data_IF_174493391760
#
_entry.id   IF_174493391760
#
_cell.length_a   1.000
_cell.length_b   1.000
_cell.length_c   1.000
_cell.angle_alpha   90.00
_cell.angle_beta   90.00
_cell.angle_gamma   90.00
#
_symmetry.space_group_name_H-M   'P 1'
#
loop_
_entity.id
_entity.type
_entity.pdbx_description
1 polymer ?
2 non-polymer ?
3 non-polymer ?
4 non-polymer ?
5 water ?
#
# COMPACT_ATOMS: atom_id res chain seq x y z
N UNK A 5 23.73 -12.00 14.87
CA UNK A 5 22.76 -11.32 14.03
C UNK A 5 21.38 -11.94 14.18
N UNK A 6 20.45 -11.24 14.81
CA UNK A 6 19.08 -11.75 14.97
C UNK A 6 18.22 -11.36 13.78
N UNK A 7 17.42 -12.29 13.30
CA UNK A 7 16.62 -12.01 12.12
C UNK A 7 15.12 -11.93 12.32
N UNK A 8 14.49 -10.95 11.69
CA UNK A 8 13.04 -10.85 11.65
C UNK A 8 12.60 -11.01 10.21
N UNK A 9 11.82 -12.04 9.95
CA UNK A 9 11.32 -12.28 8.62
C UNK A 9 9.84 -11.94 8.51
N UNK A 10 9.52 -10.99 7.65
CA UNK A 10 8.15 -10.59 7.40
C UNK A 10 7.72 -11.12 6.04
N UNK A 11 6.72 -11.99 6.02
CA UNK A 11 6.23 -12.57 4.77
C UNK A 11 4.91 -11.92 4.37
N UNK A 12 4.87 -11.33 3.19
CA UNK A 12 3.70 -10.60 2.75
C UNK A 12 2.80 -11.24 1.69
N UNK A 13 3.22 -12.34 1.13
CA UNK A 13 2.37 -12.99 0.16
C UNK A 13 1.26 -13.74 0.86
N UNK A 14 0.08 -13.73 0.28
CA UNK A 14 -1.04 -14.49 0.80
C UNK A 14 -0.96 -15.94 0.39
N UNK A 15 -0.08 -16.24 -0.55
CA UNK A 15 0.10 -17.62 -0.97
C UNK A 15 1.08 -18.32 -0.06
N UNK A 16 0.93 -19.63 0.07
CA UNK A 16 1.82 -20.42 0.91
C UNK A 16 2.87 -21.13 0.09
N UNK A 17 2.70 -22.43 -0.07
CA UNK A 17 3.59 -23.25 -0.86
C UNK A 17 3.90 -22.71 -2.23
N UNK A 18 2.91 -22.08 -2.84
CA UNK A 18 3.03 -21.56 -4.18
C UNK A 18 3.65 -20.20 -4.25
N UNK A 19 3.92 -19.59 -3.12
CA UNK A 19 4.53 -18.27 -3.12
C UNK A 19 6.00 -18.31 -3.47
N UNK A 20 6.37 -17.59 -4.49
CA UNK A 20 7.75 -17.51 -4.91
C UNK A 20 8.55 -16.60 -4.02
N UNK A 21 7.96 -15.48 -3.63
CA UNK A 21 8.61 -14.55 -2.73
C UNK A 21 8.89 -15.15 -1.36
N UNK A 22 7.98 -15.99 -0.90
CA UNK A 22 8.15 -16.69 0.35
C UNK A 22 9.22 -17.77 0.23
N UNK A 23 9.21 -18.52 -0.87
CA UNK A 23 10.14 -19.60 -1.09
C UNK A 23 11.57 -19.10 -1.17
N UNK A 24 11.76 -18.04 -1.95
CA UNK A 24 13.07 -17.47 -2.12
C UNK A 24 13.63 -16.98 -0.81
N UNK A 25 12.78 -16.44 0.04
CA UNK A 25 13.23 -15.91 1.30
C UNK A 25 13.55 -17.01 2.29
N UNK A 26 12.81 -18.11 2.22
CA UNK A 26 13.03 -19.25 3.07
C UNK A 26 14.32 -19.94 2.67
N UNK A 27 14.68 -19.82 1.40
CA UNK A 27 15.92 -20.36 0.91
C UNK A 27 17.05 -19.61 1.58
N UNK A 28 16.94 -18.30 1.62
CA UNK A 28 17.92 -17.48 2.27
C UNK A 28 18.03 -17.75 3.76
N UNK A 29 16.89 -17.97 4.40
CA UNK A 29 16.85 -18.16 5.83
C UNK A 29 17.40 -19.48 6.26
N UNK A 30 17.17 -20.51 5.47
CA UNK A 30 17.72 -21.81 5.78
C UNK A 30 19.23 -21.76 5.62
N UNK A 31 19.68 -21.22 4.50
CA UNK A 31 21.08 -21.05 4.22
C UNK A 31 21.75 -20.29 5.33
N UNK A 32 21.16 -19.18 5.73
CA UNK A 32 21.74 -18.42 6.79
C UNK A 32 21.82 -19.24 8.06
N UNK A 33 20.83 -20.10 8.27
CA UNK A 33 20.77 -20.96 9.43
C UNK A 33 21.84 -22.05 9.47
N UNK A 34 22.24 -22.54 8.31
CA UNK A 34 23.31 -23.50 8.21
C UNK A 34 24.59 -22.80 8.64
N UNK A 35 24.76 -21.55 8.24
CA UNK A 35 25.94 -20.82 8.60
C UNK A 35 25.98 -20.33 10.03
N UNK A 36 24.82 -20.07 10.62
CA UNK A 36 24.78 -19.55 11.97
C UNK A 36 23.78 -20.29 12.85
N UNK A 37 24.16 -21.50 13.21
CA UNK A 37 23.31 -22.41 13.97
C UNK A 37 22.72 -21.84 15.24
N UNK A 38 23.35 -20.83 15.80
CA UNK A 38 22.89 -20.22 17.04
C UNK A 38 22.00 -19.02 16.84
N UNK A 39 21.83 -18.59 15.59
CA UNK A 39 21.05 -17.40 15.29
C UNK A 39 19.59 -17.57 15.53
N UNK A 40 18.95 -16.49 15.94
CA UNK A 40 17.52 -16.51 16.18
C UNK A 40 16.76 -15.94 14.99
N UNK A 41 15.74 -16.66 14.56
CA UNK A 41 14.88 -16.24 13.47
C UNK A 41 13.45 -16.12 13.95
N UNK A 42 12.91 -14.92 13.91
CA UNK A 42 11.53 -14.69 14.22
C UNK A 42 10.80 -14.49 12.91
N UNK A 43 9.58 -15.01 12.82
CA UNK A 43 8.77 -14.85 11.63
C UNK A 43 7.49 -14.08 11.95
N UNK A 44 7.14 -13.14 11.10
CA UNK A 44 5.91 -12.37 11.25
C UNK A 44 5.09 -12.43 9.97
N UNK A 45 3.94 -13.07 10.04
CA UNK A 45 3.05 -13.23 8.89
C UNK A 45 2.13 -12.04 8.65
N UNK A 46 2.20 -11.45 7.48
CA UNK A 46 1.34 -10.32 7.16
C UNK A 46 0.59 -10.51 5.86
N UNK A 47 0.72 -11.68 5.28
CA UNK A 47 0.07 -11.98 4.03
C UNK A 47 -1.06 -12.97 4.14
N UNK A 48 -0.83 -14.04 4.87
CA UNK A 48 -1.77 -15.12 5.02
C UNK A 48 -2.65 -14.90 6.21
N UNK A 49 -2.38 -13.80 6.89
CA UNK A 49 -3.06 -13.46 8.10
C UNK A 49 -3.40 -11.99 7.99
N UNK A 50 -4.59 -11.61 8.41
CA UNK A 50 -4.98 -10.22 8.32
C UNK A 50 -4.28 -9.37 9.37
N UNK A 51 -3.89 -8.18 9.00
CA UNK A 51 -3.22 -7.28 9.89
C UNK A 51 -4.01 -6.00 9.92
N UNK A 52 -4.48 -5.64 11.09
CA UNK A 52 -5.28 -4.44 11.27
C UNK A 52 -4.69 -3.20 10.66
N UNK A 53 -5.57 -2.44 10.03
CA UNK A 53 -5.25 -1.18 9.46
C UNK A 53 -5.29 -0.17 10.56
N UNK A 54 -4.62 0.94 10.34
CA UNK A 54 -4.62 2.05 11.24
C UNK A 54 -6.03 2.61 11.35
N UNK A 55 -6.51 2.73 12.57
CA UNK A 55 -7.82 3.29 12.85
C UNK A 55 -7.68 4.71 13.38
N UNK A 56 -8.79 5.36 13.62
CA UNK A 56 -8.79 6.69 14.18
C UNK A 56 -8.24 6.61 15.58
N UNK A 57 -8.59 5.54 16.27
CA UNK A 57 -8.13 5.32 17.62
C UNK A 57 -6.63 5.12 17.64
N UNK A 58 -6.09 4.50 16.61
CA UNK A 58 -4.66 4.32 16.54
C UNK A 58 -4.00 5.65 16.37
N UNK A 59 -4.58 6.50 15.56
CA UNK A 59 -4.04 7.83 15.37
C UNK A 59 -4.06 8.67 16.65
N UNK A 60 -5.14 8.59 17.40
CA UNK A 60 -5.29 9.35 18.62
C UNK A 60 -4.27 8.96 19.64
N UNK A 61 -4.02 7.67 19.75
CA UNK A 61 -3.10 7.14 20.71
C UNK A 61 -1.65 7.30 20.33
N UNK A 62 -1.34 6.99 19.09
CA UNK A 62 0.03 7.04 18.64
C UNK A 62 0.61 8.44 18.59
N UNK A 63 -0.25 9.44 18.47
CA UNK A 63 0.17 10.82 18.41
C UNK A 63 -0.33 11.64 19.57
N UNK A 64 -0.71 10.97 20.64
CA UNK A 64 -1.17 11.63 21.84
C UNK A 64 0.00 12.48 22.26
N UNK A 65 -0.30 13.70 22.72
CA UNK A 65 0.75 14.66 23.07
C UNK A 65 1.47 14.33 24.36
N UNK A 66 0.78 13.69 25.29
CA UNK A 66 1.36 13.27 26.55
C UNK A 66 1.18 11.78 26.68
N UNK A 67 2.05 11.04 26.03
CA UNK A 67 1.96 9.57 26.00
C UNK A 67 1.77 8.90 27.34
N UNK A 68 2.48 9.35 28.36
CA UNK A 68 2.31 8.80 29.70
C UNK A 68 0.87 8.84 30.21
N UNK A 69 0.07 9.74 29.66
CA UNK A 69 -1.31 9.89 30.07
C UNK A 69 -2.30 9.07 29.30
N UNK A 70 -1.86 8.17 28.44
CA UNK A 70 -2.78 7.35 27.67
C UNK A 70 -3.53 6.42 28.58
N UNK A 71 -4.81 6.23 28.32
CA UNK A 71 -5.61 5.34 29.11
C UNK A 71 -5.25 3.91 28.77
N UNK A 72 -5.77 2.98 29.55
CA UNK A 72 -5.57 1.57 29.34
C UNK A 72 -6.15 1.17 28.01
N UNK A 73 -7.29 1.76 27.68
CA UNK A 73 -7.95 1.54 26.43
C UNK A 73 -7.08 1.97 25.27
N UNK A 74 -6.46 3.13 25.39
CA UNK A 74 -5.56 3.62 24.36
C UNK A 74 -4.37 2.71 24.18
N UNK A 75 -3.84 2.19 25.28
CA UNK A 75 -2.69 1.33 25.23
C UNK A 75 -3.04 0.05 24.51
N UNK A 76 -4.25 -0.41 24.73
CA UNK A 76 -4.76 -1.59 24.07
C UNK A 76 -4.81 -1.39 22.56
N UNK A 77 -5.06 -0.17 22.13
CA UNK A 77 -5.10 0.18 20.74
C UNK A 77 -3.71 0.11 20.12
N UNK A 78 -2.68 0.20 20.96
CA UNK A 78 -1.30 0.23 20.51
C UNK A 78 -0.54 -1.05 20.81
N UNK A 79 -1.24 -2.01 21.38
CA UNK A 79 -0.63 -3.26 21.77
C UNK A 79 -0.02 -4.05 20.65
N UNK A 80 -0.74 -4.25 19.57
CA UNK A 80 -0.18 -4.98 18.44
C UNK A 80 1.05 -4.25 17.92
N UNK A 81 0.91 -2.96 17.73
CA UNK A 81 2.00 -2.13 17.28
C UNK A 81 3.25 -2.26 18.14
N UNK A 82 3.08 -2.22 19.45
CA UNK A 82 4.20 -2.39 20.36
C UNK A 82 4.85 -3.73 20.12
N UNK A 83 4.05 -4.78 19.96
CA UNK A 83 4.58 -6.10 19.67
C UNK A 83 5.39 -6.12 18.39
N UNK A 84 4.86 -5.49 17.35
CA UNK A 84 5.49 -5.42 16.03
C UNK A 84 6.79 -4.64 15.97
N UNK A 85 6.83 -3.45 16.58
CA UNK A 85 8.07 -2.73 16.59
C UNK A 85 9.09 -3.41 17.49
N UNK A 86 8.61 -4.04 18.55
CA UNK A 86 9.45 -4.81 19.42
C UNK A 86 10.21 -5.87 18.67
N UNK A 87 9.56 -6.54 17.73
CA UNK A 87 10.22 -7.55 16.93
C UNK A 87 11.32 -6.94 16.10
N UNK A 88 11.08 -5.72 15.65
CA UNK A 88 12.02 -5.00 14.83
C UNK A 88 13.18 -4.53 15.66
N UNK A 89 12.90 -4.04 16.85
CA UNK A 89 13.94 -3.58 17.74
C UNK A 89 14.87 -4.72 18.10
N UNK A 90 14.32 -5.91 18.24
CA UNK A 90 15.11 -7.06 18.60
C UNK A 90 15.91 -7.62 17.46
N UNK A 91 15.79 -7.06 16.28
CA UNK A 91 16.47 -7.66 15.15
C UNK A 91 17.63 -6.86 14.62
N UNK A 92 18.53 -7.56 13.95
CA UNK A 92 19.65 -6.89 13.33
C UNK A 92 19.37 -6.87 11.85
N UNK A 93 18.74 -7.93 11.38
CA UNK A 93 18.41 -8.03 9.98
C UNK A 93 16.95 -8.34 9.72
N UNK A 94 16.34 -7.51 8.89
CA UNK A 94 14.95 -7.62 8.51
C UNK A 94 14.83 -8.15 7.11
N UNK A 95 14.13 -9.26 6.96
CA UNK A 95 13.91 -9.81 5.65
C UNK A 95 12.44 -9.65 5.32
N UNK A 96 12.14 -9.01 4.22
CA UNK A 96 10.77 -8.87 3.80
C UNK A 96 10.56 -9.55 2.47
N UNK A 97 9.63 -10.50 2.43
CA UNK A 97 9.27 -11.17 1.19
C UNK A 97 7.92 -10.63 0.74
N UNK A 98 7.83 -10.23 -0.51
CA UNK A 98 6.61 -9.63 -1.02
C UNK A 98 6.50 -9.74 -2.53
N UNK A 99 5.27 -9.91 -3.01
CA UNK A 99 5.00 -9.87 -4.43
C UNK A 99 4.60 -8.45 -4.79
N UNK A 100 4.65 -8.10 -6.08
CA UNK A 100 4.16 -6.81 -6.51
C UNK A 100 2.69 -6.94 -6.85
N UNK A 101 1.84 -6.26 -6.08
CA UNK A 101 0.40 -6.33 -6.32
C UNK A 101 -0.03 -4.96 -6.80
N UNK A 102 -0.47 -4.87 -8.04
CA UNK A 102 -0.94 -3.59 -8.59
C UNK A 102 0.02 -2.42 -8.38
N UNK A 103 1.26 -2.67 -8.76
CA UNK A 103 2.33 -1.71 -8.74
C UNK A 103 2.80 -1.28 -7.35
N UNK A 104 2.43 -2.04 -6.34
CA UNK A 104 2.80 -1.75 -4.98
C UNK A 104 2.87 -3.06 -4.24
N UNK A 105 2.68 -3.03 -2.94
CA UNK A 105 2.73 -4.24 -2.14
C UNK A 105 1.32 -4.64 -1.71
N UNK A 106 1.12 -5.90 -1.36
CA UNK A 106 -0.16 -6.33 -0.80
C UNK A 106 -0.54 -5.44 0.38
N UNK A 107 -1.83 -5.24 0.60
CA UNK A 107 -2.29 -4.35 1.67
C UNK A 107 -1.85 -4.69 3.08
N UNK A 108 -1.64 -5.97 3.36
CA UNK A 108 -1.15 -6.41 4.62
C UNK A 108 0.22 -5.87 4.99
N UNK A 109 1.11 -5.77 4.02
CA UNK A 109 2.44 -5.23 4.25
C UNK A 109 2.39 -3.74 4.48
N UNK A 110 1.47 -3.08 3.81
CA UNK A 110 1.27 -1.66 4.00
C UNK A 110 0.79 -1.43 5.43
N UNK A 111 -0.05 -2.32 5.92
CA UNK A 111 -0.58 -2.20 7.25
C UNK A 111 0.51 -2.45 8.27
N UNK A 112 1.46 -3.32 7.95
CA UNK A 112 2.55 -3.60 8.85
C UNK A 112 3.42 -2.37 9.01
N UNK A 113 3.72 -1.72 7.90
CA UNK A 113 4.47 -0.50 7.93
C UNK A 113 3.74 0.53 8.79
N UNK A 114 2.45 0.68 8.57
CA UNK A 114 1.64 1.66 9.27
C UNK A 114 1.64 1.42 10.77
N UNK A 115 1.88 0.19 11.17
CA UNK A 115 1.95 -0.18 12.57
C UNK A 115 3.32 0.10 13.18
N UNK A 116 4.38 0.00 12.40
CA UNK A 116 5.71 0.17 12.92
C UNK A 116 6.36 1.55 12.91
N UNK A 117 5.86 2.46 12.11
CA UNK A 117 6.35 3.82 12.12
C UNK A 117 5.62 4.51 13.25
N UNK A 118 6.31 4.69 14.35
CA UNK A 118 5.73 5.20 15.57
C UNK A 118 6.49 6.37 16.17
N UNK A 119 5.75 7.42 16.46
CA UNK A 119 6.32 8.61 17.02
C UNK A 119 6.95 8.36 18.38
N UNK A 120 8.17 8.82 18.54
CA UNK A 120 8.85 8.66 19.80
C UNK A 120 9.41 7.27 20.00
N UNK A 121 9.24 6.42 19.00
CA UNK A 121 9.70 5.04 19.04
C UNK A 121 10.56 4.66 17.86
N UNK A 122 10.05 4.82 16.65
CA UNK A 122 10.88 4.53 15.50
C UNK A 122 11.25 5.77 14.72
N UNK A 123 10.70 6.89 15.14
CA UNK A 123 11.05 8.17 14.59
C UNK A 123 10.58 9.19 15.56
N UNK A 124 11.14 10.38 15.47
CA UNK A 124 10.73 11.48 16.30
C UNK A 124 10.88 12.72 15.48
N UNK A 125 10.45 13.83 16.05
CA UNK A 125 10.60 15.07 15.35
C UNK A 125 10.90 16.24 16.27
N UNK A 126 11.33 17.33 15.66
CA UNK A 126 11.64 18.51 16.40
C UNK A 126 11.11 19.65 15.55
N UNK A 127 10.89 20.81 16.14
CA UNK A 127 10.34 21.90 15.37
C UNK A 127 11.28 22.96 14.80
N UNK A 128 10.97 23.37 13.58
CA UNK A 128 11.70 24.36 12.81
C UNK A 128 12.44 25.43 13.58
N UNK A 131 7.75 24.04 11.11
CA UNK A 131 7.98 22.86 10.30
C UNK A 131 8.74 21.74 11.00
N UNK A 132 8.08 20.62 11.19
CA UNK A 132 8.67 19.47 11.85
C UNK A 132 9.89 18.92 11.14
N UNK A 133 10.93 18.62 11.90
CA UNK A 133 12.12 18.01 11.35
C UNK A 133 12.19 16.63 11.92
N UNK A 134 12.16 15.64 11.05
CA UNK A 134 12.09 14.26 11.46
C UNK A 134 13.42 13.61 11.67
N UNK A 135 13.46 12.61 12.54
CA UNK A 135 14.69 11.91 12.86
C UNK A 135 14.37 10.44 13.09
N UNK A 136 15.14 9.57 12.49
CA UNK A 136 14.92 8.14 12.63
C UNK A 136 15.50 7.65 13.93
N UNK A 137 14.91 6.63 14.54
CA UNK A 137 15.40 6.15 15.82
C UNK A 137 15.98 4.77 15.78
N UNK A 138 15.96 4.17 14.61
CA UNK A 138 16.48 2.83 14.44
C UNK A 138 17.93 2.85 13.98
N UNK A 139 18.79 2.11 14.66
CA UNK A 139 20.19 2.08 14.28
C UNK A 139 20.75 0.69 14.22
N UNK A 140 21.67 0.49 13.29
CA UNK A 140 22.41 -0.74 13.17
C UNK A 140 21.70 -1.89 12.50
N UNK A 141 20.63 -1.60 11.80
CA UNK A 141 19.87 -2.62 11.14
C UNK A 141 19.97 -2.55 9.63
N UNK A 142 19.86 -3.71 9.01
CA UNK A 142 19.86 -3.84 7.57
C UNK A 142 18.55 -4.48 7.18
N UNK A 143 18.20 -4.38 5.91
CA UNK A 143 17.00 -5.00 5.40
C UNK A 143 17.26 -5.68 4.08
N UNK A 144 16.64 -6.83 3.90
CA UNK A 144 16.72 -7.54 2.65
C UNK A 144 15.30 -7.70 2.15
N UNK A 145 15.05 -7.22 0.96
CA UNK A 145 13.75 -7.33 0.36
C UNK A 145 13.76 -8.34 -0.79
N UNK A 146 13.03 -9.42 -0.62
CA UNK A 146 12.88 -10.41 -1.66
C UNK A 146 11.51 -10.26 -2.31
N UNK A 147 11.48 -9.90 -3.58
CA UNK A 147 10.23 -9.67 -4.25
C UNK A 147 10.07 -10.49 -5.49
N UNK A 148 8.82 -10.71 -5.87
CA UNK A 148 8.46 -11.43 -7.06
C UNK A 148 7.45 -10.62 -7.87
N UNK A 149 7.56 -10.66 -9.18
CA UNK A 149 6.71 -9.93 -10.09
C UNK A 149 6.26 -10.81 -11.25
N UNK A 150 5.05 -10.56 -11.72
CA UNK A 150 4.45 -11.31 -12.79
C UNK A 150 4.91 -10.83 -14.13
N UNK A 151 5.08 -9.52 -14.24
CA UNK A 151 5.57 -8.90 -15.44
C UNK A 151 7.06 -8.64 -15.40
N UNK A 152 7.54 -7.77 -16.25
CA UNK A 152 8.95 -7.52 -16.33
C UNK A 152 9.23 -6.06 -16.50
N UNK A 153 10.49 -5.70 -16.31
CA UNK A 153 10.92 -4.34 -16.53
C UNK A 153 10.72 -3.39 -15.39
N UNK A 154 10.45 -3.90 -14.21
CA UNK A 154 10.21 -3.00 -13.07
C UNK A 154 11.46 -2.63 -12.30
N UNK A 155 12.58 -3.26 -12.66
CA UNK A 155 13.83 -3.03 -12.00
C UNK A 155 14.59 -1.86 -12.55
N UNK A 156 15.72 -1.51 -11.97
CA UNK A 156 16.49 -0.36 -12.45
C UNK A 156 16.83 -0.44 -13.92
N UNK A 157 16.67 0.68 -14.59
CA UNK A 157 16.91 0.74 -16.01
C UNK A 157 15.84 0.03 -16.81
N UNK A 158 14.83 -0.46 -16.11
CA UNK A 158 13.77 -1.17 -16.76
C UNK A 158 12.81 -0.26 -17.47
N UNK A 159 12.09 -0.83 -18.41
CA UNK A 159 11.12 -0.13 -19.20
C UNK A 159 10.03 0.48 -18.33
N UNK A 160 9.57 -0.31 -17.38
CA UNK A 160 8.48 0.06 -16.51
C UNK A 160 8.92 0.50 -15.14
N UNK A 161 10.14 0.99 -15.04
CA UNK A 161 10.69 1.38 -13.76
C UNK A 161 9.90 2.40 -12.96
N UNK A 162 9.35 3.39 -13.64
CA UNK A 162 8.64 4.46 -12.99
C UNK A 162 7.30 4.03 -12.42
N UNK A 163 6.80 2.88 -12.85
CA UNK A 163 5.58 2.30 -12.34
C UNK A 163 5.79 1.56 -11.04
N UNK A 164 7.03 1.33 -10.64
CA UNK A 164 7.32 0.56 -9.43
C UNK A 164 7.15 1.36 -8.16
N UNK A 165 6.10 1.04 -7.40
CA UNK A 165 5.84 1.69 -6.14
C UNK A 165 5.80 0.67 -5.04
N UNK A 166 6.44 -0.46 -5.30
CA UNK A 166 6.51 -1.51 -4.32
C UNK A 166 7.83 -1.42 -3.54
N UNK A 167 8.88 -2.00 -4.06
CA UNK A 167 10.17 -1.96 -3.40
C UNK A 167 10.82 -0.59 -3.28
N UNK A 168 10.62 0.30 -4.22
CA UNK A 168 11.13 1.65 -4.05
C UNK A 168 10.40 2.41 -2.96
N UNK A 169 9.13 2.13 -2.75
CA UNK A 169 8.40 2.77 -1.69
C UNK A 169 8.83 2.21 -0.32
N UNK A 170 9.10 0.92 -0.26
CA UNK A 170 9.51 0.29 0.97
C UNK A 170 10.84 0.84 1.46
N UNK A 171 11.75 1.14 0.54
CA UNK A 171 13.04 1.73 0.86
C UNK A 171 12.83 3.08 1.51
N UNK A 172 11.99 3.89 0.91
CA UNK A 172 11.70 5.21 1.40
C UNK A 172 11.19 5.16 2.81
N UNK A 173 10.25 4.26 3.08
CA UNK A 173 9.65 4.13 4.38
C UNK A 173 10.56 3.51 5.45
N UNK A 174 11.29 2.49 5.07
CA UNK A 174 12.24 1.87 5.96
C UNK A 174 13.31 2.89 6.30
N UNK A 175 13.69 3.69 5.32
CA UNK A 175 14.69 4.71 5.49
C UNK A 175 14.30 5.81 6.45
N UNK A 176 13.01 6.11 6.51
CA UNK A 176 12.50 7.14 7.38
C UNK A 176 12.65 6.75 8.84
N UNK A 177 12.72 5.47 9.11
CA UNK A 177 12.86 5.01 10.48
C UNK A 177 14.28 4.60 10.82
N UNK A 178 15.16 4.68 9.84
CA UNK A 178 16.55 4.43 10.10
C UNK A 178 17.20 3.28 9.39
N UNK A 179 16.40 2.51 8.65
CA UNK A 179 16.96 1.38 7.94
C UNK A 179 17.37 1.77 6.54
N UNK A 180 18.62 2.15 6.37
CA UNK A 180 19.08 2.56 5.06
C UNK A 180 20.03 1.66 4.33
N UNK A 181 20.43 0.55 4.95
CA UNK A 181 21.20 -0.49 4.23
C UNK A 181 20.06 -1.42 3.83
N UNK A 182 19.69 -1.38 2.55
CA UNK A 182 18.64 -2.20 2.03
C UNK A 182 19.04 -2.82 0.72
N UNK A 183 18.89 -4.13 0.64
CA UNK A 183 19.20 -4.87 -0.56
C UNK A 183 17.93 -5.48 -1.16
N UNK A 184 17.76 -5.33 -2.46
CA UNK A 184 16.60 -5.88 -3.16
C UNK A 184 16.96 -7.02 -4.09
N UNK A 185 16.33 -8.17 -3.90
CA UNK A 185 16.49 -9.30 -4.78
C UNK A 185 15.17 -9.58 -5.48
N UNK A 186 15.15 -9.45 -6.80
CA UNK A 186 13.94 -9.58 -7.56
C UNK A 186 13.88 -10.68 -8.59
N UNK A 187 12.70 -11.26 -8.72
CA UNK A 187 12.44 -12.25 -9.73
C UNK A 187 11.24 -11.77 -10.53
N UNK A 188 11.43 -11.62 -11.84
CA UNK A 188 10.37 -11.15 -12.73
C UNK A 188 9.82 -12.18 -13.68
N UNK A 189 8.97 -11.71 -14.59
CA UNK A 189 8.36 -12.57 -15.58
C UNK A 189 7.61 -13.74 -15.01
N UNK A 196 11.43 -19.17 -18.41
CA UNK A 196 12.51 -18.26 -18.10
C UNK A 196 12.22 -17.45 -16.87
N UNK A 197 11.13 -17.78 -16.19
CA UNK A 197 10.84 -17.13 -14.94
C UNK A 197 11.63 -17.98 -13.99
N UNK A 198 11.81 -19.23 -14.40
CA UNK A 198 12.62 -20.17 -13.67
C UNK A 198 14.07 -19.70 -13.66
N UNK A 199 14.46 -18.99 -14.70
CA UNK A 199 15.83 -18.47 -14.78
C UNK A 199 15.97 -17.32 -13.79
N UNK A 200 15.03 -16.40 -13.82
CA UNK A 200 15.07 -15.27 -12.91
C UNK A 200 15.06 -15.76 -11.48
N UNK A 201 14.36 -16.85 -11.25
CA UNK A 201 14.27 -17.44 -9.94
C UNK A 201 15.55 -18.15 -9.54
N UNK A 202 16.17 -18.87 -10.46
CA UNK A 202 17.40 -19.55 -10.13
C UNK A 202 18.48 -18.53 -9.89
N UNK A 203 18.45 -17.45 -10.64
CA UNK A 203 19.40 -16.39 -10.40
C UNK A 203 19.23 -15.76 -9.02
N UNK A 204 18.00 -15.38 -8.70
CA UNK A 204 17.69 -14.80 -7.41
C UNK A 204 18.09 -15.71 -6.30
N UNK A 205 17.88 -16.99 -6.52
CA UNK A 205 18.20 -17.99 -5.52
C UNK A 205 19.70 -18.10 -5.30
N UNK A 206 20.49 -17.92 -6.35
CA UNK A 206 21.94 -17.90 -6.25
C UNK A 206 22.47 -16.66 -5.56
N UNK A 207 21.84 -15.52 -5.83
CA UNK A 207 22.20 -14.28 -5.16
C UNK A 207 21.94 -14.34 -3.67
N UNK A 208 20.86 -15.01 -3.28
CA UNK A 208 20.50 -15.13 -1.87
C UNK A 208 21.39 -16.08 -1.11
N UNK A 209 21.75 -17.18 -1.74
CA UNK A 209 22.68 -18.12 -1.15
C UNK A 209 23.98 -17.40 -0.87
N UNK A 210 24.44 -16.61 -1.81
CA UNK A 210 25.63 -15.81 -1.64
C UNK A 210 25.52 -14.82 -0.49
N UNK A 211 24.39 -14.13 -0.40
CA UNK A 211 24.19 -13.15 0.64
C UNK A 211 24.09 -13.79 2.01
N UNK A 212 23.58 -15.00 2.08
CA UNK A 212 23.46 -15.68 3.35
C UNK A 212 24.82 -16.08 3.91
N UNK A 213 25.74 -16.41 3.01
CA UNK A 213 27.05 -16.88 3.41
C UNK A 213 27.98 -15.77 3.85
N UNK A 214 27.56 -14.53 3.71
CA UNK A 214 28.43 -13.41 4.01
C UNK A 214 27.84 -12.37 4.94
N UNK A 215 26.67 -12.62 5.48
CA UNK A 215 26.05 -11.66 6.38
C UNK A 215 26.24 -12.04 7.83
N UNK B 5 -22.15 12.61 -14.23
CA UNK B 5 -23.44 12.67 -13.57
C UNK B 5 -23.65 11.54 -12.57
N UNK B 6 -22.74 10.59 -12.56
CA UNK B 6 -22.76 9.52 -11.58
C UNK B 6 -21.40 9.48 -10.95
N UNK B 7 -21.37 9.62 -9.64
CA UNK B 7 -20.13 9.68 -8.90
C UNK B 7 -19.96 8.55 -7.90
N UNK B 8 -18.76 7.99 -7.88
CA UNK B 8 -18.41 7.02 -6.88
C UNK B 8 -17.41 7.76 -6.06
N UNK B 9 -17.67 7.86 -4.78
CA UNK B 9 -16.79 8.55 -3.88
C UNK B 9 -16.14 7.57 -2.93
N UNK B 10 -14.83 7.40 -3.06
CA UNK B 10 -14.10 6.51 -2.20
C UNK B 10 -13.33 7.27 -1.11
N UNK B 11 -13.68 7.03 0.15
CA UNK B 11 -13.04 7.68 1.28
C UNK B 11 -12.07 6.78 2.00
N UNK B 12 -10.82 7.18 2.08
CA UNK B 12 -9.76 6.34 2.58
C UNK B 12 -9.23 6.60 3.98
N UNK B 13 -9.54 7.75 4.53
CA UNK B 13 -9.11 8.07 5.86
C UNK B 13 -9.95 7.38 6.92
N UNK B 14 -9.29 6.92 7.96
CA UNK B 14 -9.94 6.25 9.07
C UNK B 14 -10.61 7.23 10.00
N UNK B 15 -10.29 8.50 9.83
CA UNK B 15 -10.90 9.55 10.62
C UNK B 15 -12.23 10.01 10.04
N UNK B 16 -13.09 10.49 10.91
CA UNK B 16 -14.40 10.97 10.53
C UNK B 16 -14.46 12.47 10.35
N UNK B 17 -14.91 13.16 11.38
CA UNK B 17 -15.02 14.61 11.32
C UNK B 17 -13.69 15.31 11.22
N UNK B 18 -12.68 14.74 11.81
CA UNK B 18 -11.39 15.36 11.81
C UNK B 18 -10.62 15.11 10.53
N UNK B 19 -11.15 14.30 9.63
CA UNK B 19 -10.44 14.07 8.40
C UNK B 19 -10.52 15.27 7.50
N UNK B 20 -9.37 15.72 7.04
CA UNK B 20 -9.30 16.86 6.17
C UNK B 20 -9.54 16.42 4.77
N UNK B 21 -8.97 15.27 4.41
CA UNK B 21 -9.18 14.75 3.08
C UNK B 21 -10.64 14.43 2.82
N UNK B 22 -11.33 13.92 3.82
CA UNK B 22 -12.74 13.63 3.71
C UNK B 22 -13.58 14.90 3.59
N UNK B 23 -13.25 15.91 4.37
CA UNK B 23 -14.00 17.16 4.34
C UNK B 23 -13.84 17.87 3.01
N UNK B 24 -12.63 17.92 2.51
CA UNK B 24 -12.39 18.56 1.24
C UNK B 24 -13.13 17.87 0.11
N UNK B 25 -13.18 16.56 0.14
CA UNK B 25 -13.88 15.81 -0.86
C UNK B 25 -15.38 16.07 -0.80
N UNK B 26 -15.92 16.17 0.40
CA UNK B 26 -17.35 16.42 0.59
C UNK B 26 -17.72 17.84 0.21
N UNK B 27 -16.76 18.75 0.29
CA UNK B 27 -16.97 20.10 -0.15
C UNK B 27 -17.17 20.08 -1.65
N UNK B 28 -16.37 19.27 -2.34
CA UNK B 28 -16.51 19.13 -3.77
C UNK B 28 -17.84 18.51 -4.09
N UNK B 29 -18.21 17.49 -3.36
CA UNK B 29 -19.41 16.77 -3.64
C UNK B 29 -20.67 17.55 -3.46
N UNK B 30 -20.70 18.42 -2.47
CA UNK B 30 -21.85 19.27 -2.23
C UNK B 30 -21.92 20.34 -3.32
N UNK B 31 -20.79 20.92 -3.65
CA UNK B 31 -20.74 21.88 -4.71
C UNK B 31 -21.19 21.28 -6.03
N UNK B 32 -20.76 20.07 -6.29
CA UNK B 32 -21.10 19.42 -7.53
C UNK B 32 -22.58 19.13 -7.59
N UNK B 33 -23.17 18.83 -6.46
CA UNK B 33 -24.56 18.51 -6.39
C UNK B 33 -25.42 19.72 -6.62
N UNK B 34 -24.96 20.88 -6.20
CA UNK B 34 -25.72 22.09 -6.44
C UNK B 34 -25.76 22.43 -7.90
N UNK B 35 -24.67 22.13 -8.59
CA UNK B 35 -24.57 22.38 -10.01
C UNK B 35 -25.26 21.31 -10.84
N UNK B 36 -25.57 20.19 -10.23
CA UNK B 36 -26.18 19.09 -10.94
C UNK B 36 -27.07 18.34 -10.02
N UNK B 37 -28.17 18.95 -9.65
CA UNK B 37 -29.11 18.38 -8.68
C UNK B 37 -29.68 17.02 -9.03
N UNK B 38 -29.29 16.52 -10.19
CA UNK B 38 -29.75 15.29 -10.78
C UNK B 38 -28.81 14.14 -10.49
N UNK B 39 -27.57 14.50 -10.17
CA UNK B 39 -26.49 13.58 -9.95
C UNK B 39 -26.70 12.60 -8.82
N UNK B 40 -26.24 11.37 -9.04
CA UNK B 40 -26.25 10.35 -8.03
C UNK B 40 -24.86 10.26 -7.44
N UNK B 41 -24.77 10.05 -6.15
CA UNK B 41 -23.50 9.87 -5.51
C UNK B 41 -23.55 8.59 -4.73
N UNK B 42 -22.59 7.72 -4.98
CA UNK B 42 -22.47 6.49 -4.23
C UNK B 42 -21.23 6.60 -3.37
N UNK B 43 -21.33 6.26 -2.11
CA UNK B 43 -20.19 6.36 -1.24
C UNK B 43 -19.65 5.01 -0.84
N UNK B 44 -18.34 4.86 -0.96
CA UNK B 44 -17.67 3.63 -0.62
C UNK B 44 -16.61 3.87 0.45
N UNK B 45 -16.88 3.42 1.65
CA UNK B 45 -15.95 3.57 2.76
C UNK B 45 -14.88 2.51 2.79
N UNK B 46 -13.64 2.93 2.68
CA UNK B 46 -12.52 2.00 2.78
C UNK B 46 -11.56 2.38 3.88
N UNK B 47 -11.86 3.45 4.59
CA UNK B 47 -11.02 3.94 5.66
C UNK B 47 -11.49 3.65 7.09
N UNK B 48 -12.76 3.90 7.35
CA UNK B 48 -13.33 3.71 8.66
C UNK B 48 -13.82 2.30 8.85
N UNK B 49 -13.78 1.53 7.77
CA UNK B 49 -14.27 0.19 7.77
C UNK B 49 -13.21 -0.70 7.15
N UNK B 50 -13.05 -1.89 7.67
CA UNK B 50 -12.05 -2.82 7.16
C UNK B 50 -12.40 -3.36 5.78
N UNK B 51 -11.44 -3.35 4.90
CA UNK B 51 -11.64 -3.90 3.59
C UNK B 51 -10.71 -5.05 3.51
N UNK B 52 -11.21 -6.23 3.21
CA UNK B 52 -10.38 -7.43 3.16
C UNK B 52 -9.29 -7.41 2.12
N UNK B 53 -8.14 -7.94 2.49
CA UNK B 53 -7.01 -8.07 1.60
C UNK B 53 -7.26 -9.25 0.69
N UNK B 54 -6.58 -9.23 -0.43
CA UNK B 54 -6.63 -10.31 -1.39
C UNK B 54 -6.04 -11.53 -0.70
N UNK B 55 -6.72 -12.67 -0.81
CA UNK B 55 -6.23 -13.88 -0.22
C UNK B 55 -5.79 -14.83 -1.31
N UNK B 56 -5.31 -16.00 -0.94
CA UNK B 56 -4.90 -16.99 -1.93
C UNK B 56 -6.15 -17.48 -2.64
N UNK B 57 -7.24 -17.53 -1.90
CA UNK B 57 -8.51 -17.95 -2.44
C UNK B 57 -8.98 -16.96 -3.47
N UNK B 58 -8.77 -15.68 -3.23
CA UNK B 58 -9.12 -14.67 -4.18
C UNK B 58 -8.33 -14.84 -5.46
N UNK B 59 -7.03 -15.06 -5.34
CA UNK B 59 -6.18 -15.23 -6.50
C UNK B 59 -6.61 -16.41 -7.37
N UNK B 60 -6.93 -17.53 -6.74
CA UNK B 60 -7.37 -18.71 -7.45
C UNK B 60 -8.62 -18.45 -8.27
N UNK B 61 -9.55 -17.73 -7.68
CA UNK B 61 -10.79 -17.39 -8.34
C UNK B 61 -10.65 -16.30 -9.40
N UNK B 62 -9.86 -15.30 -9.09
CA UNK B 62 -9.69 -14.18 -9.98
C UNK B 62 -8.88 -14.49 -11.23
N UNK B 63 -7.97 -15.43 -11.12
CA UNK B 63 -7.16 -15.83 -12.26
C UNK B 63 -7.49 -17.22 -12.79
N UNK B 64 -8.69 -17.67 -12.51
CA UNK B 64 -9.20 -18.92 -12.99
C UNK B 64 -9.15 -18.89 -14.51
N UNK B 65 -8.54 -19.90 -15.12
CA UNK B 65 -8.43 -19.96 -16.58
C UNK B 65 -9.76 -20.08 -17.30
N UNK B 66 -10.76 -20.63 -16.63
CA UNK B 66 -12.08 -20.81 -17.19
C UNK B 66 -13.14 -20.29 -16.23
N UNK B 67 -13.23 -18.97 -16.11
CA UNK B 67 -14.09 -18.33 -15.13
C UNK B 67 -15.55 -18.75 -15.12
N UNK B 68 -16.05 -19.13 -16.27
CA UNK B 68 -17.41 -19.59 -16.42
C UNK B 68 -17.61 -20.85 -15.59
N UNK B 69 -16.52 -21.50 -15.21
CA UNK B 69 -16.57 -22.73 -14.43
C UNK B 69 -16.33 -22.57 -12.92
N UNK B 70 -16.26 -21.33 -12.46
CA UNK B 70 -16.05 -21.06 -11.05
C UNK B 70 -17.17 -21.64 -10.22
N UNK B 71 -16.79 -22.30 -9.15
CA UNK B 71 -17.73 -22.87 -8.24
C UNK B 71 -18.43 -21.78 -7.46
N UNK B 72 -19.44 -22.15 -6.68
CA UNK B 72 -20.19 -21.22 -5.86
C UNK B 72 -19.31 -20.60 -4.79
N UNK B 73 -18.44 -21.40 -4.21
CA UNK B 73 -17.53 -20.92 -3.20
C UNK B 73 -16.59 -19.87 -3.77
N UNK B 74 -16.12 -20.07 -4.98
CA UNK B 74 -15.23 -19.14 -5.62
C UNK B 74 -15.90 -17.84 -5.97
N UNK B 75 -17.17 -17.90 -6.31
CA UNK B 75 -17.92 -16.72 -6.59
C UNK B 75 -18.10 -15.96 -5.30
N UNK B 76 -18.20 -16.67 -4.19
CA UNK B 76 -18.33 -16.03 -2.91
C UNK B 76 -17.08 -15.23 -2.57
N UNK B 77 -15.93 -15.79 -2.90
CA UNK B 77 -14.65 -15.17 -2.68
C UNK B 77 -14.52 -13.89 -3.47
N UNK B 78 -15.23 -13.81 -4.58
CA UNK B 78 -15.17 -12.65 -5.44
C UNK B 78 -16.37 -11.73 -5.37
N UNK B 79 -17.30 -12.01 -4.48
CA UNK B 79 -18.53 -11.24 -4.35
C UNK B 79 -18.33 -9.77 -4.00
N UNK B 80 -17.52 -9.48 -3.02
CA UNK B 80 -17.22 -8.12 -2.66
C UNK B 80 -16.54 -7.45 -3.83
N UNK B 81 -15.60 -8.15 -4.45
CA UNK B 81 -14.91 -7.63 -5.61
C UNK B 81 -15.90 -7.19 -6.67
N UNK B 82 -16.82 -8.07 -7.02
CA UNK B 82 -17.85 -7.77 -8.01
C UNK B 82 -18.63 -6.54 -7.63
N UNK B 83 -18.99 -6.42 -6.37
CA UNK B 83 -19.72 -5.27 -5.89
C UNK B 83 -18.91 -4.00 -6.05
N UNK B 84 -17.65 -4.06 -5.70
CA UNK B 84 -16.76 -2.92 -5.83
C UNK B 84 -16.54 -2.49 -7.26
N UNK B 85 -16.32 -3.44 -8.16
CA UNK B 85 -16.17 -3.09 -9.57
C UNK B 85 -17.44 -2.57 -10.22
N UNK B 86 -18.58 -3.13 -9.85
CA UNK B 86 -19.86 -2.66 -10.34
C UNK B 86 -20.06 -1.19 -10.03
N UNK B 87 -19.71 -0.78 -8.84
CA UNK B 87 -19.82 0.62 -8.46
C UNK B 87 -18.98 1.47 -9.38
N UNK B 88 -17.80 0.98 -9.74
CA UNK B 88 -16.92 1.68 -10.65
C UNK B 88 -17.52 1.78 -12.04
N UNK B 89 -18.00 0.66 -12.55
CA UNK B 89 -18.59 0.62 -13.87
C UNK B 89 -19.74 1.59 -14.00
N UNK B 90 -20.50 1.74 -12.93
CA UNK B 90 -21.67 2.58 -12.90
C UNK B 90 -21.34 4.04 -12.71
N UNK B 91 -20.09 4.38 -12.54
CA UNK B 91 -19.73 5.75 -12.31
C UNK B 91 -19.17 6.44 -13.53
N UNK B 92 -19.26 7.76 -13.57
CA UNK B 92 -18.68 8.54 -14.63
C UNK B 92 -17.46 9.20 -14.06
N UNK B 93 -17.57 9.64 -12.81
CA UNK B 93 -16.48 10.27 -12.10
C UNK B 93 -16.18 9.55 -10.79
N UNK B 94 -14.91 9.24 -10.58
CA UNK B 94 -14.45 8.63 -9.37
C UNK B 94 -13.76 9.67 -8.53
N UNK B 95 -14.23 9.86 -7.32
CA UNK B 95 -13.62 10.75 -6.38
C UNK B 95 -12.98 9.93 -5.27
N UNK B 96 -11.69 10.08 -5.10
CA UNK B 96 -10.98 9.39 -4.06
C UNK B 96 -10.39 10.38 -3.12
N UNK B 97 -10.66 10.23 -1.85
CA UNK B 97 -10.07 11.06 -0.84
C UNK B 97 -9.09 10.23 -0.04
N UNK B 98 -7.95 10.78 0.30
CA UNK B 98 -6.98 9.99 1.02
C UNK B 98 -5.88 10.79 1.65
N UNK B 99 -5.47 10.39 2.83
CA UNK B 99 -4.32 10.98 3.47
C UNK B 99 -3.07 10.39 2.85
N UNK B 100 -1.91 10.93 3.17
CA UNK B 100 -0.67 10.28 2.83
C UNK B 100 -0.22 9.59 4.11
N UNK B 101 -0.18 8.27 4.10
CA UNK B 101 0.31 7.50 5.24
C UNK B 101 1.62 6.84 4.85
N UNK B 102 2.68 7.19 5.55
CA UNK B 102 3.98 6.65 5.27
C UNK B 102 4.38 6.60 3.80
N UNK B 103 4.30 7.75 3.18
CA UNK B 103 4.69 7.95 1.80
C UNK B 103 3.84 7.26 0.76
N UNK B 104 2.73 6.70 1.21
CA UNK B 104 1.77 6.00 0.38
C UNK B 104 0.36 6.26 0.91
N UNK B 105 -0.55 5.29 0.75
CA UNK B 105 -1.93 5.45 1.18
C UNK B 105 -2.28 4.50 2.30
N UNK B 106 -3.34 4.77 3.04
CA UNK B 106 -3.74 3.86 4.10
C UNK B 106 -4.02 2.49 3.51
N UNK B 107 -3.82 1.45 4.30
CA UNK B 107 -3.93 0.10 3.82
C UNK B 107 -5.26 -0.30 3.22
N UNK B 108 -6.33 0.34 3.64
CA UNK B 108 -7.64 0.06 3.11
C UNK B 108 -7.80 0.45 1.66
N UNK B 109 -7.17 1.55 1.28
CA UNK B 109 -7.21 1.99 -0.09
C UNK B 109 -6.42 1.06 -1.00
N UNK B 110 -5.30 0.58 -0.51
CA UNK B 110 -4.53 -0.35 -1.28
C UNK B 110 -5.34 -1.63 -1.49
N UNK B 111 -6.08 -2.04 -0.48
CA UNK B 111 -6.94 -3.20 -0.56
C UNK B 111 -8.11 -3.01 -1.52
N UNK B 112 -8.62 -1.80 -1.62
CA UNK B 112 -9.68 -1.48 -2.54
C UNK B 112 -9.19 -1.68 -3.96
N UNK B 113 -8.06 -1.07 -4.27
CA UNK B 113 -7.42 -1.24 -5.54
C UNK B 113 -7.21 -2.72 -5.80
N UNK B 114 -6.78 -3.46 -4.80
CA UNK B 114 -6.55 -4.86 -4.98
C UNK B 114 -7.78 -5.67 -5.35
N UNK B 115 -8.96 -5.20 -4.93
CA UNK B 115 -10.25 -5.82 -5.25
C UNK B 115 -10.81 -5.42 -6.62
N UNK B 116 -10.49 -4.22 -7.06
CA UNK B 116 -11.03 -3.70 -8.30
C UNK B 116 -10.23 -3.91 -9.59
N UNK B 117 -8.98 -4.29 -9.49
CA UNK B 117 -8.21 -4.63 -10.67
C UNK B 117 -8.46 -6.11 -10.92
N UNK B 118 -9.23 -6.42 -11.95
CA UNK B 118 -9.69 -7.77 -12.22
C UNK B 118 -9.57 -8.25 -13.65
N UNK B 119 -8.82 -9.33 -13.80
CA UNK B 119 -8.60 -9.94 -15.09
C UNK B 119 -9.89 -10.24 -15.81
N UNK B 120 -9.99 -9.75 -17.03
CA UNK B 120 -11.16 -9.96 -17.83
C UNK B 120 -12.33 -9.06 -17.53
N UNK B 121 -12.18 -8.19 -16.54
CA UNK B 121 -13.24 -7.30 -16.12
C UNK B 121 -12.82 -5.83 -16.18
N UNK B 122 -11.73 -5.47 -15.55
CA UNK B 122 -11.23 -4.11 -15.65
C UNK B 122 -9.94 -4.00 -16.46
N UNK B 123 -9.31 -5.13 -16.71
CA UNK B 123 -8.16 -5.22 -17.59
C UNK B 123 -8.11 -6.61 -18.18
N UNK B 124 -7.46 -6.70 -19.33
CA UNK B 124 -7.27 -7.96 -20.02
C UNK B 124 -5.82 -8.09 -20.41
N UNK B 125 -5.46 -9.23 -20.94
CA UNK B 125 -4.12 -9.44 -21.47
C UNK B 125 -4.18 -10.30 -22.70
N UNK B 126 -3.16 -10.18 -23.54
CA UNK B 126 -3.09 -10.96 -24.76
C UNK B 126 -1.67 -11.38 -25.04
N UNK B 133 0.67 -8.93 -23.10
CA UNK B 133 0.32 -7.52 -23.15
C UNK B 133 -1.02 -7.18 -22.46
N UNK B 134 -1.03 -6.09 -21.72
CA UNK B 134 -2.19 -5.71 -20.97
C UNK B 134 -2.92 -4.53 -21.57
N UNK B 135 -4.24 -4.61 -21.60
CA UNK B 135 -5.07 -3.52 -22.06
C UNK B 135 -6.05 -3.17 -20.96
N UNK B 136 -6.55 -1.95 -20.97
CA UNK B 136 -7.53 -1.51 -19.99
C UNK B 136 -8.95 -1.75 -20.47
N UNK B 137 -9.89 -1.95 -19.56
CA UNK B 137 -11.26 -2.20 -19.96
C UNK B 137 -12.26 -1.10 -19.63
N UNK B 138 -11.87 -0.14 -18.83
CA UNK B 138 -12.78 0.94 -18.46
C UNK B 138 -12.61 2.17 -19.31
N UNK B 139 -13.70 2.65 -19.85
CA UNK B 139 -13.65 3.84 -20.67
C UNK B 139 -14.66 4.86 -20.24
N UNK B 140 -14.38 6.12 -20.52
CA UNK B 140 -15.28 7.21 -20.21
C UNK B 140 -15.28 7.75 -18.80
N UNK B 141 -14.31 7.35 -18.00
CA UNK B 141 -14.26 7.81 -16.64
C UNK B 141 -13.15 8.78 -16.37
N UNK B 142 -13.37 9.63 -15.40
CA UNK B 142 -12.34 10.52 -14.92
C UNK B 142 -12.25 10.33 -13.43
N UNK B 143 -11.15 10.76 -12.86
CA UNK B 143 -10.97 10.62 -11.44
C UNK B 143 -10.44 11.90 -10.85
N UNK B 144 -10.86 12.18 -9.63
CA UNK B 144 -10.39 13.32 -8.91
C UNK B 144 -9.86 12.77 -7.62
N UNK B 145 -8.63 13.13 -7.29
CA UNK B 145 -8.04 12.65 -6.09
C UNK B 145 -7.80 13.81 -5.14
N UNK B 146 -8.43 13.73 -3.99
CA UNK B 146 -8.25 14.72 -2.95
C UNK B 146 -7.39 14.09 -1.87
N UNK B 147 -6.20 14.63 -1.68
CA UNK B 147 -5.23 14.11 -0.75
C UNK B 147 -4.73 15.13 0.24
N UNK B 148 -4.41 14.65 1.42
CA UNK B 148 -3.98 15.47 2.51
C UNK B 148 -2.70 14.91 3.06
N UNK B 149 -1.72 15.78 3.25
CA UNK B 149 -0.43 15.39 3.74
C UNK B 149 -0.06 16.24 4.94
N UNK B 150 0.69 15.67 5.85
CA UNK B 150 1.09 16.38 7.03
C UNK B 150 2.29 17.25 6.81
N UNK B 151 3.18 16.82 5.94
CA UNK B 151 4.37 17.56 5.61
C UNK B 151 4.22 18.44 4.39
N UNK B 152 5.28 18.59 3.64
CA UNK B 152 5.25 19.47 2.50
C UNK B 152 6.26 19.06 1.47
N UNK B 153 6.03 19.50 0.23
CA UNK B 153 6.92 19.23 -0.87
C UNK B 153 6.76 17.93 -1.60
N UNK B 154 5.59 17.32 -1.54
CA UNK B 154 5.34 16.07 -2.21
C UNK B 154 4.73 16.19 -3.61
N UNK B 155 4.23 17.36 -3.96
CA UNK B 155 3.66 17.59 -5.28
C UNK B 155 4.69 17.84 -6.36
N UNK B 156 4.22 18.12 -7.56
CA UNK B 156 5.12 18.34 -8.67
C UNK B 156 6.14 19.42 -8.40
N UNK B 157 7.40 19.12 -8.65
CA UNK B 157 8.49 20.05 -8.46
C UNK B 157 8.90 20.28 -7.03
N UNK B 158 8.40 19.43 -6.15
CA UNK B 158 8.67 19.56 -4.74
C UNK B 158 9.92 18.90 -4.31
N UNK B 159 10.43 19.39 -3.20
CA UNK B 159 11.60 18.87 -2.56
C UNK B 159 11.52 17.35 -2.42
N UNK B 160 10.37 16.89 -1.96
CA UNK B 160 10.17 15.50 -1.66
C UNK B 160 9.37 14.69 -2.66
N UNK B 161 9.09 15.29 -3.80
CA UNK B 161 8.35 14.61 -4.83
C UNK B 161 8.67 13.14 -5.04
N UNK B 162 9.93 12.76 -4.96
CA UNK B 162 10.30 11.41 -5.28
C UNK B 162 9.89 10.43 -4.21
N UNK B 163 9.57 10.96 -3.05
CA UNK B 163 9.11 10.15 -1.94
C UNK B 163 7.61 9.91 -1.99
N UNK B 164 6.92 10.55 -2.91
CA UNK B 164 5.48 10.40 -3.03
C UNK B 164 5.08 9.14 -3.75
N UNK B 165 4.61 8.16 -3.01
CA UNK B 165 4.13 6.93 -3.60
C UNK B 165 2.66 6.75 -3.30
N UNK B 166 1.99 7.87 -3.09
CA UNK B 166 0.60 7.89 -2.80
C UNK B 166 -0.18 8.17 -4.05
N UNK B 167 -0.43 9.43 -4.35
CA UNK B 167 -1.18 9.76 -5.53
C UNK B 167 -0.56 9.39 -6.86
N UNK B 168 0.76 9.43 -6.97
CA UNK B 168 1.38 9.02 -8.21
C UNK B 168 1.22 7.53 -8.41
N UNK B 169 1.15 6.76 -7.34
CA UNK B 169 0.91 5.35 -7.49
C UNK B 169 -0.55 5.10 -7.90
N UNK B 170 -1.46 5.87 -7.34
CA UNK B 170 -2.86 5.75 -7.70
C UNK B 170 -3.08 5.95 -9.19
N UNK B 171 -2.41 6.94 -9.76
CA UNK B 171 -2.51 7.20 -11.20
C UNK B 171 -2.10 6.00 -12.01
N UNK B 172 -1.01 5.37 -11.63
CA UNK B 172 -0.52 4.19 -12.31
C UNK B 172 -1.53 3.07 -12.30
N UNK B 173 -2.07 2.79 -11.12
CA UNK B 173 -3.06 1.74 -10.96
C UNK B 173 -4.36 2.07 -11.65
N UNK B 174 -4.85 3.29 -11.49
CA UNK B 174 -6.04 3.71 -12.18
C UNK B 174 -5.76 3.70 -13.67
N UNK B 175 -4.55 4.09 -14.05
CA UNK B 175 -4.18 4.10 -15.44
C UNK B 175 -4.20 2.74 -16.10
N UNK B 176 -3.76 1.73 -15.38
CA UNK B 176 -3.74 0.36 -15.85
C UNK B 176 -5.10 -0.13 -16.26
N UNK B 177 -6.12 0.31 -15.53
CA UNK B 177 -7.48 -0.09 -15.84
C UNK B 177 -8.25 0.83 -16.77
N UNK B 178 -7.64 1.93 -17.17
CA UNK B 178 -8.28 2.80 -18.11
C UNK B 178 -8.57 4.20 -17.64
N UNK B 179 -8.44 4.46 -16.36
CA UNK B 179 -8.72 5.79 -15.90
C UNK B 179 -7.49 6.65 -16.04
N UNK B 180 -7.42 7.36 -17.15
CA UNK B 180 -6.27 8.17 -17.45
C UNK B 180 -6.44 9.67 -17.40
N UNK B 181 -7.65 10.07 -17.15
CA UNK B 181 -7.93 11.48 -16.96
C UNK B 181 -8.11 11.71 -15.46
N UNK B 182 -6.99 12.08 -14.80
CA UNK B 182 -6.97 12.19 -13.38
C UNK B 182 -6.46 13.54 -12.96
N UNK B 183 -7.13 14.11 -11.99
CA UNK B 183 -6.76 15.39 -11.44
C UNK B 183 -6.46 15.23 -9.95
N UNK B 184 -5.39 15.85 -9.48
CA UNK B 184 -5.01 15.78 -8.08
C UNK B 184 -5.02 17.13 -7.37
N UNK B 185 -5.78 17.22 -6.30
CA UNK B 185 -5.80 18.40 -5.46
C UNK B 185 -5.22 18.04 -4.11
N UNK B 186 -4.17 18.70 -3.69
CA UNK B 186 -3.50 18.36 -2.45
C UNK B 186 -3.44 19.47 -1.42
N UNK B 187 -3.52 19.09 -0.16
CA UNK B 187 -3.40 20.02 0.94
C UNK B 187 -2.26 19.58 1.84
N UNK B 188 -1.20 20.38 1.89
CA UNK B 188 -0.03 20.04 2.64
C UNK B 188 0.10 20.88 3.90
N UNK B 189 1.21 20.70 4.61
CA UNK B 189 1.55 21.49 5.77
C UNK B 189 0.56 21.37 6.89
N UNK B 202 -7.08 26.91 2.79
CA UNK B 202 -8.19 27.41 2.01
C UNK B 202 -7.94 27.32 0.51
N UNK B 203 -6.69 27.16 0.13
CA UNK B 203 -6.36 27.06 -1.28
C UNK B 203 -7.07 25.89 -1.99
N UNK B 204 -7.00 24.70 -1.42
CA UNK B 204 -7.60 23.52 -2.03
C UNK B 204 -9.11 23.59 -2.12
N UNK B 205 -9.73 24.09 -1.07
CA UNK B 205 -11.16 24.23 -1.04
C UNK B 205 -11.63 25.07 -2.22
N UNK B 206 -10.93 26.16 -2.50
CA UNK B 206 -11.32 27.02 -3.60
C UNK B 206 -11.15 26.35 -4.93
N UNK B 207 -10.06 25.63 -5.09
CA UNK B 207 -9.84 24.90 -6.30
C UNK B 207 -10.93 23.86 -6.51
N UNK B 208 -11.30 23.18 -5.45
CA UNK B 208 -12.34 22.17 -5.52
C UNK B 208 -13.70 22.74 -5.91
N UNK B 209 -14.04 23.91 -5.42
CA UNK B 209 -15.29 24.56 -5.78
C UNK B 209 -15.32 24.93 -7.25
N UNK B 210 -14.20 25.44 -7.74
CA UNK B 210 -14.05 25.77 -9.14
C UNK B 210 -14.21 24.54 -9.98
N UNK B 211 -13.64 23.43 -9.55
CA UNK B 211 -13.76 22.20 -10.30
C UNK B 211 -15.16 21.66 -10.35
N UNK B 212 -15.88 21.83 -9.25
CA UNK B 212 -17.26 21.40 -9.15
C UNK B 212 -18.16 22.16 -10.09
N UNK B 213 -17.86 23.43 -10.30
CA UNK B 213 -18.64 24.25 -11.19
C UNK B 213 -18.48 23.91 -12.67
N UNK B 214 -17.33 23.35 -13.04
CA UNK B 214 -16.99 23.12 -14.43
C UNK B 214 -16.79 21.67 -14.83
N UNK B 215 -17.20 20.73 -14.00
CA UNK B 215 -17.03 19.33 -14.31
C UNK B 215 -18.31 18.75 -14.86
X LIG C 1 2.70 -8.57 -11.24
X LIG C 1 3.29 -7.39 -11.71
X LIG C 1 4.32 -7.41 -12.40
X LIG C 1 2.73 -6.20 -11.41
X LIG C 1 1.56 -6.07 -10.70
X LIG C 1 1.15 -4.93 -10.50
X LIG C 1 0.90 -7.22 -10.26
X LIG C 1 -0.25 -7.15 -9.50
X LIG C 1 -0.81 -8.33 -9.05
X LIG C 1 -1.98 -8.28 -8.30
X LIG C 1 -2.58 -9.43 -7.82
X LIG C 1 -3.67 -9.21 -6.82
X LIG C 1 -1.99 -10.70 -8.14
X LIG C 1 -2.60 -11.99 -7.69
X LIG C 1 -0.85 -10.78 -8.87
X LIG C 1 -0.24 -9.59 -9.34
X LIG C 1 0.93 -9.64 -10.08
X LIG C 1 1.50 -8.47 -10.53
X LIG C 1 1.68 -10.90 -10.26
X LIG C 1 2.49 -11.25 -9.01
X LIG C 1 3.31 -10.17 -8.68
X LIG C 1 3.27 -12.54 -9.20
X LIG C 1 2.34 -13.62 -9.32
X LIG C 1 4.15 -12.74 -7.97
X LIG C 1 5.21 -13.66 -8.22
X LIG C 1 3.35 -13.11 -6.72
X LIG C 1 4.18 -13.34 -5.62
X LIG C 1 4.14 -14.73 -4.84
X LIG C 1 4.49 -15.83 -5.81
X LIG C 1 2.76 -14.93 -4.27
X LIG C 1 5.08 -14.60 -3.68
X LIG D 1 -0.67 -14.20 -11.40
X LIG D 1 0.49 -15.07 -11.78
X LIG D 1 0.46 -16.41 -11.35
X LIG D 1 -0.62 -16.89 -10.58
X LIG D 1 -1.69 -16.07 -10.23
X LIG D 1 -1.72 -14.72 -10.61
X LIG D 1 -0.24 -11.07 -13.06
X LIG D 1 -1.18 -10.21 -12.48
X LIG D 1 -1.09 -8.84 -12.72
X LIG D 1 -0.05 -8.34 -13.51
X LIG D 1 0.89 -9.18 -14.07
X LIG D 1 0.80 -10.58 -13.86
X LIG D 1 1.67 -14.54 -12.57
X LIG D 1 -0.78 -5.99 -13.24
X LIG D 1 1.12 -6.30 -14.40
X LIG D 1 -0.67 -12.86 -11.77
X LIG D 1 -0.24 -12.45 -12.86
X LIG D 1 1.62 -14.05 -13.84
X LIG D 1 2.76 -14.54 -11.96
X LIG D 1 0.08 -6.98 -13.73
X LIG E 1 -5.94 -4.16 4.80
X LIG E 1 -6.08 -2.88 5.34
X LIG E 1 -5.53 -5.03 5.98
X LIG E 1 -6.72 -5.59 6.56
X LIG E 1 -4.53 -6.09 5.47
X LIG E 1 -4.39 -7.22 6.31
X LIG F 1 -1.98 -10.87 14.60
X LIG F 1 -1.70 -10.86 13.22
X LIG F 1 -3.05 -9.84 14.93
X LIG F 1 -4.09 -9.92 13.97
X LIG F 1 -3.59 -10.06 16.34
X LIG F 1 -4.93 -10.55 16.30
X LIG G 1 2.13 13.21 6.34
X LIG G 1 3.09 13.28 5.37
X LIG G 1 3.41 14.32 4.80
X LIG G 1 3.79 12.15 4.98
X LIG G 1 3.57 10.92 5.60
X LIG G 1 4.19 9.93 5.21
X LIG G 1 2.61 10.83 6.58
X LIG G 1 2.37 9.60 7.19
X LIG G 1 1.40 9.50 8.16
X LIG G 1 1.15 8.25 8.75
X LIG G 1 0.16 8.14 9.71
X LIG G 1 -0.21 6.70 10.04
X LIG G 1 -0.59 9.29 10.09
X LIG G 1 -1.71 9.28 11.12
X LIG G 1 -0.35 10.52 9.51
X LIG G 1 0.66 10.63 8.55
X LIG G 1 0.90 11.85 7.93
X LIG G 1 1.88 11.98 6.95
X LIG G 1 0.09 13.03 8.23
X LIG G 1 -1.18 12.91 7.42
X LIG G 1 -0.96 12.79 6.03
X LIG G 1 -2.09 14.10 7.72
X LIG G 1 -2.50 14.18 9.09
X LIG G 1 -3.26 14.02 6.79
X LIG G 1 -3.90 15.29 6.80
X LIG G 1 -4.27 12.97 7.26
X LIG G 1 -5.42 13.03 6.44
X LIG G 1 -6.87 13.12 7.08
X LIG G 1 -6.90 14.40 7.79
X LIG G 1 -7.05 11.93 8.02
X LIG G 1 -7.95 13.04 5.98
X LIG H 1 -0.47 13.64 12.42
X LIG H 1 -0.94 14.97 12.04
X LIG H 1 -2.05 15.49 12.70
X LIG H 1 -2.68 14.73 13.68
X LIG H 1 -2.22 13.45 14.01
X LIG H 1 -1.13 12.89 13.37
X LIG H 1 2.63 13.01 10.70
X LIG H 1 2.88 11.67 10.83
X LIG H 1 3.87 11.15 10.02
X LIG H 1 4.55 11.94 9.12
X LIG H 1 4.30 13.26 8.99
X LIG H 1 3.33 13.80 9.78
X LIG H 1 -0.26 15.76 10.94
X LIG H 1 6.52 12.22 7.65
X LIG H 1 5.79 10.15 7.81
X LIG H 1 0.61 13.07 11.75
X LIG H 1 1.62 13.66 11.43
X LIG H 1 1.07 16.03 10.95
X LIG H 1 -0.95 16.17 9.99
X LIG H 1 5.54 11.45 8.28
X LIG I 1 -17.56 -5.08 3.36
X LIG I 1 -16.27 -4.50 3.51
X LIG I 1 -17.59 -6.48 3.98
X LIG I 1 -16.43 -6.88 4.68
X LIG I 1 -18.09 -7.58 3.04
X LIG I 1 -18.33 -8.75 3.82
#
# INVERSE_FOLDING_TARGET
GSHMSRILAVHASPRGERSQSRRLAEVFLAAYREAHPQARVARREVGRVPLPAVTEAFVAAAFHPQPEQRSLAMQADLALSDQLVGELFDSDLLVISTPMYNFSVPSGLKAWIDQIVRLGVTFDFVLDNGVAQYRPLLRGKRALIVTSRGGHGFGPGGENQAMNHADPWLRTALGFIGIDEVTVVAAEGEESGGRSFEDSCDEAEQRLLALARSA
GSHMSRILAVHASPRGERSQSRRLAEVFLAAYREAHPQARVARREVGRVPLPAVTEAFVAAAFHPQPEQRSLAMQADLALSDQLVGELFDSDLLVISTPMYNFSVPSGLKAWIDQIVRLGVTFDFVLDNGVAQYRPLLRGKRALIVTSRGGHGFGPGGENQAMNHADPWLRTALGFIGIDEVTVVAAEGEESGGRSFEDSCDEAEQRLLALARSA
FMN N1 C2 O2 N3 C4 O4 C4A N5 C5A C6 C7 C7M C8 C8M C9 C9A N10 C10 C1' C2' O2' C3' O3' C4' O4' C5' O5' P O1P O2P O3P
MRE C1 C2 C3 C4 C5 C6 C1' C2' C3' C4' C5' C6' C CHX CHZ N1 N1' OXT O N10
GOL C1 O1 C2 O2 C3 O3
GOL C1 O1 C2 O2 C3 O3
FMN N1 C2 O2 N3 C4 O4 C4A N5 C5A C6 C7 C7M C8 C8M C9 C9A N10 C10 C1' C2' O2' C3' O3' C4' O4' C5' O5' P O1P O2P O3P
MRE C1 C2 C3 C4 C5 C6 C1' C2' C3' C4' C5' C6' C CHX CHZ N1 N1' OXT O N10
GOL C1 O1 C2 O2 C3 O3
#
